data_IF_930727582338
#
_entry.id   IF_930727582338
#
_cell.length_a   1.000
_cell.length_b   1.000
_cell.length_c   1.000
_cell.angle_alpha   90.00
_cell.angle_beta   90.00
_cell.angle_gamma   90.00
#
_symmetry.space_group_name_H-M   'P 1'
#
loop_
_entity.id
_entity.type
_entity.pdbx_description
1 polymer ?
#
# COMPACT_ATOMS: atom_id res chain seq x y z
N UNK A 1 -18.43 -24.36 -18.98
CA UNK A 1 -17.33 -24.09 -17.58
C UNK A 1 -17.43 -23.12 -17.42
N UNK A 2 -17.61 -22.33 -15.54
CA UNK A 2 -18.21 -21.36 -15.22
C UNK A 2 -16.40 -21.13 -14.62
N UNK A 3 -15.52 -19.97 -15.06
CA UNK A 3 -14.09 -19.66 -14.63
C UNK A 3 -14.37 -18.88 -13.57
N UNK A 4 -14.49 -19.72 -12.35
CA UNK A 4 -14.60 -19.38 -10.99
C UNK A 4 -13.33 -18.40 -11.23
N UNK A 5 -14.23 -17.04 -10.89
CA UNK A 5 -13.50 -15.78 -10.95
C UNK A 5 -13.21 -15.30 -9.19
N UNK A 6 -12.35 -16.10 -8.93
CA UNK A 6 -11.72 -15.58 -7.59
C UNK A 6 -11.72 -14.00 -7.65
N UNK A 7 -12.64 -14.03 -6.48
CA UNK A 7 -12.49 -12.25 -5.84
C UNK A 7 -11.58 -11.67 -5.53
N UNK A 8 -10.85 -12.69 -5.37
CA UNK A 8 -9.30 -12.00 -4.71
C UNK A 8 -8.66 -11.81 -5.42
N UNK A 9 -8.49 -12.14 -6.79
CA UNK A 9 -7.42 -11.74 -7.52
C UNK A 9 -7.86 -10.31 -8.20
N UNK A 10 -9.60 -10.02 -8.41
CA UNK A 10 -10.19 -8.70 -8.64
C UNK A 10 -9.29 -7.61 -7.89
N UNK A 11 -9.33 -7.55 -6.70
CA UNK A 11 -8.50 -6.61 -4.90
C UNK A 11 -7.20 -6.53 -5.69
N UNK A 12 -6.31 -7.63 -6.21
CA UNK A 12 -4.90 -7.23 -6.57
C UNK A 12 -4.77 -6.42 -7.44
N UNK A 13 -5.93 -6.01 -8.07
CA UNK A 13 -5.59 -5.04 -9.21
C UNK A 13 -6.37 -3.83 -9.38
N UNK A 14 -7.10 -3.62 -7.80
CA UNK A 14 -7.42 -2.41 -7.49
C UNK A 14 -6.06 -1.31 -7.17
N UNK A 15 -5.45 -0.95 -8.66
CA UNK A 15 -4.32 0.95 -8.74
C UNK A 15 -5.47 1.16 -8.03
N UNK A 16 -4.72 2.02 -6.79
CA UNK A 16 -5.62 3.17 -6.09
C UNK A 16 -4.77 4.13 -6.00
N UNK A 17 -5.00 5.40 -5.92
CA UNK A 17 -4.27 6.53 -5.66
C UNK A 17 -3.38 6.76 -4.63
N UNK A 18 -3.00 7.50 -4.01
CA UNK A 18 -2.33 7.43 -2.98
C UNK A 18 -3.43 8.14 -1.72
N UNK A 19 -4.02 8.70 -1.75
CA UNK A 19 -5.20 9.38 -1.03
C UNK A 19 -5.95 7.89 -0.76
N UNK A 20 -6.03 6.88 -1.49
CA UNK A 20 -7.35 6.17 -1.12
C UNK A 20 -6.52 4.79 -0.57
N UNK A 21 -5.37 4.50 -1.03
CA UNK A 21 -4.23 3.78 -0.25
C UNK A 21 -4.17 4.18 1.13
N UNK A 22 -4.02 5.60 1.46
CA UNK A 22 -3.92 6.04 2.83
C UNK A 22 -5.01 5.73 3.53
N UNK A 23 -6.06 6.21 3.12
CA UNK A 23 -7.56 6.01 3.53
C UNK A 23 -7.73 4.02 4.08
N UNK A 24 -7.68 3.55 2.94
CA UNK A 24 -7.44 2.00 2.88
C UNK A 24 -6.43 1.89 3.88
N UNK A 25 -5.40 1.75 3.97
CA UNK A 25 -4.62 1.66 4.84
C UNK A 25 -4.79 1.89 6.28
N UNK A 26 -5.22 3.19 6.72
CA UNK A 26 -5.47 3.64 7.75
C UNK A 26 -6.60 3.19 8.49
N UNK A 27 -7.57 2.57 7.76
CA UNK A 27 -9.12 2.69 7.74
C UNK A 27 -8.85 0.57 8.27
N UNK A 28 -8.01 -0.26 7.66
CA UNK A 28 -7.39 -1.32 7.57
C UNK A 28 -6.24 -1.64 8.86
N UNK A 29 -5.86 -0.63 9.15
CA UNK A 29 -4.24 -0.81 10.13
C UNK A 29 -5.15 -0.96 11.60
N UNK A 30 -4.54 -2.12 12.03
CA UNK A 30 -5.13 -2.54 13.66
C UNK A 30 -4.00 -1.46 14.37
N UNK A 31 -5.39 -1.14 15.55
CA UNK A 31 -5.06 -0.76 16.89
C UNK A 31 -3.48 -0.77 17.29
N UNK A 32 -2.25 -0.04 17.09
CA UNK A 32 -1.08 -0.24 17.76
C UNK A 32 -0.18 0.16 16.17
N UNK A 33 -0.34 -0.08 14.83
CA UNK A 33 0.29 0.68 14.02
C UNK A 33 0.51 1.68 13.93
N UNK A 34 1.63 2.14 13.98
CA UNK A 34 1.73 3.61 13.20
C UNK A 34 1.03 3.92 12.02
N UNK A 35 -0.02 4.95 12.46
CA UNK A 35 -0.44 5.52 10.68
C UNK A 35 0.15 6.22 9.74
N UNK A 36 0.17 5.35 8.52
CA UNK A 36 0.94 6.46 7.22
C UNK A 36 0.08 7.37 7.22
N UNK A 37 1.38 8.47 7.09
CA UNK A 37 0.52 9.87 6.61
C UNK A 37 1.17 10.05 4.88
N UNK A 38 0.55 11.15 4.06
CA UNK A 38 0.77 11.41 3.04
C UNK A 38 2.52 11.42 3.13
N UNK A 39 2.83 12.05 4.01
CA UNK A 39 4.67 12.63 3.71
C UNK A 39 5.32 11.18 3.91
N UNK A 40 4.60 9.72 4.78
CA UNK A 40 5.58 8.66 4.77
C UNK A 40 5.08 7.96 3.73
N UNK A 41 4.23 7.94 2.63
CA UNK A 41 3.86 7.81 1.59
C UNK A 41 4.48 7.98 0.29
N UNK A 42 4.48 9.60 0.36
CA UNK A 42 5.53 10.04 -0.60
C UNK A 42 7.32 10.03 -0.20
N UNK A 43 7.44 9.31 1.25
CA UNK A 43 9.20 8.98 0.90
C UNK A 43 9.00 7.58 0.87
N UNK A 44 7.94 6.79 1.33
CA UNK A 44 8.55 5.18 0.73
C UNK A 44 8.21 5.41 -0.99
N UNK A 45 7.40 6.34 -1.42
CA UNK A 45 7.49 5.96 -3.04
C UNK A 45 9.43 6.42 -3.71
N UNK A 46 9.82 8.01 -3.34
CA UNK A 46 10.81 8.19 -3.30
C UNK A 46 12.23 7.45 -3.05
N UNK A 47 11.80 6.24 -1.91
CA UNK A 47 12.95 5.08 -1.47
C UNK A 47 12.56 3.61 -2.20
N UNK A 48 11.58 3.08 -2.73
CA UNK A 48 11.16 2.08 -3.81
C UNK A 48 10.34 2.64 -4.88
N UNK A 49 11.28 3.52 -5.60
CA UNK A 49 10.59 3.97 -7.23
C UNK A 49 10.63 2.45 -7.87
N UNK A 50 11.43 1.18 -7.67
CA UNK A 50 11.36 0.04 -8.04
C UNK A 50 9.74 -0.70 -7.81
N UNK A 51 9.13 -0.07 -6.93
CA UNK A 51 8.03 -0.98 -6.61
C UNK A 51 6.60 -0.36 -7.46
N UNK A 52 7.23 1.48 -7.94
CA UNK A 52 5.80 1.93 -9.08
C UNK A 52 6.87 2.20 -10.62
N UNK A 53 6.75 0.58 -10.66
CA UNK A 53 7.65 0.20 -12.27
C UNK A 53 6.65 0.61 -13.62
N UNK A 54 4.83 1.40 -13.31
CA UNK A 54 3.62 1.81 -14.13
C UNK A 54 3.27 2.92 -13.74
N UNK A 55 4.24 3.83 -12.65
CA UNK A 55 3.93 5.09 -12.29
C UNK A 55 3.48 5.18 -10.96
N UNK A 56 2.64 6.10 -10.62
CA UNK A 56 1.99 6.57 -9.19
C UNK A 56 0.77 5.41 -9.01
N UNK A 57 1.40 3.90 -9.37
CA UNK A 57 0.02 3.17 -8.83
C UNK A 57 0.24 2.39 -7.62
N UNK A 58 -0.53 2.48 -6.45
CA UNK A 58 -1.04 2.45 -5.92
C UNK A 58 -1.58 1.03 -5.70
N UNK A 59 -1.03 0.09 -4.96
CA UNK A 59 -1.61 -1.59 -4.60
C UNK A 59 -1.68 -1.62 -3.51
N UNK A 60 -2.65 -1.84 -3.15
CA UNK A 60 -3.20 -2.10 -1.10
C UNK A 60 -2.57 -3.28 -0.40
N UNK A 61 -2.41 -4.59 -1.23
CA UNK A 61 -1.84 -5.80 -0.47
C UNK A 61 -0.15 -5.05 -1.06
N UNK A 62 0.09 -5.36 -2.08
CA UNK A 62 2.02 -4.99 -2.27
C UNK A 62 2.19 -4.06 -1.41
N UNK A 63 1.55 -2.78 -1.80
CA UNK A 63 2.60 -1.63 -0.90
C UNK A 63 2.10 -1.75 0.35
N UNK A 64 1.02 -2.04 0.88
CA UNK A 64 0.64 -2.29 2.09
C UNK A 64 1.59 -3.06 3.20
N UNK A 65 2.27 -4.42 2.82
CA UNK A 65 3.11 -5.05 3.16
C UNK A 65 4.43 -4.68 3.28
N UNK A 66 4.79 -4.42 2.14
CA UNK A 66 6.18 -3.23 1.80
C UNK A 66 6.09 -2.45 2.68
N UNK A 67 5.08 -1.74 2.82
CA UNK A 67 4.95 -0.19 3.89
C UNK A 67 5.15 -0.40 5.30
N UNK A 68 4.61 -1.68 5.91
CA UNK A 68 4.22 -1.78 7.25
C UNK A 68 5.77 -2.64 7.40
N UNK A 69 6.51 -3.08 6.89
CA UNK A 69 7.94 -3.87 6.91
C UNK A 69 8.76 -2.63 6.97
N UNK A 70 8.58 -1.14 6.21
CA UNK A 70 9.21 -0.14 6.23
C UNK A 70 9.15 0.92 6.88
N UNK A 71 7.89 0.95 7.65
CA UNK A 71 7.20 1.77 8.75
C UNK A 71 7.79 1.89 10.30
N UNK A 72 8.55 0.82 10.39
CA UNK A 72 8.87 0.61 11.91
C UNK A 72 10.77 1.03 11.57
N UNK A 73 11.19 0.92 10.61
CA UNK A 73 12.68 0.95 10.42
C UNK A 73 12.72 2.55 9.78
N UNK A 74 11.61 3.14 9.14
CA UNK A 74 11.29 4.75 9.25
C UNK A 74 11.08 5.31 10.41
N UNK A 75 10.54 4.84 11.42
CA UNK A 75 10.37 5.69 12.27
C UNK A 75 11.38 5.44 14.13
N UNK A 76 12.07 4.48 13.88
CA UNK A 76 13.35 4.74 14.28
C UNK A 76 14.54 5.42 14.02
N UNK A 77 14.51 6.37 12.99
CA UNK A 77 15.50 7.04 12.16
C UNK A 77 15.08 8.41 12.81
#
# INVERSE_FOLDING_TARGET
>A
MVKRRDPVLEQNKTIVTLADFLTAYNKSSPEGFPRATAAVLRKFQAVHPTLFKHGDNWSIEKHRKKLMDWLPSYQNA
#
